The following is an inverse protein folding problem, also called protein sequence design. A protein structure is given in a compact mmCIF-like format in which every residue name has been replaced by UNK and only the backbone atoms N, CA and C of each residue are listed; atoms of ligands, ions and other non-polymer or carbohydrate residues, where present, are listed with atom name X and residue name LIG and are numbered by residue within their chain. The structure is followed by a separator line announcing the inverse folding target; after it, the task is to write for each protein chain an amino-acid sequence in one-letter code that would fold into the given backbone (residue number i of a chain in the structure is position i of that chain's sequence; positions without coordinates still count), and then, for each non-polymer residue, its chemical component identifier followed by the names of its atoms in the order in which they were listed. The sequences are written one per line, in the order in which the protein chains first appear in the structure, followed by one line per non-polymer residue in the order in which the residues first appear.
data_IF_201527253230
#
_entry.id   IF_201527253230
#
_cell.length_a   1.000
_cell.length_b   1.000
_cell.length_c   1.000
_cell.angle_alpha   90.00
_cell.angle_beta   90.00
_cell.angle_gamma   90.00
#
_symmetry.space_group_name_H-M   'P 1'
#
loop_
_entity.id
_entity.type
_entity.pdbx_description
1 polymer ?
#
# COMPACT_ATOMS: atom_id res chain seq x y z
N UNK A 1 -33.38 -75.70 -37.40
CA UNK A 1 -32.04 -75.25 -38.11
C UNK A 1 -31.98 -73.85 -37.94
N UNK A 2 -33.20 -72.44 -37.66
CA UNK A 2 -32.69 -71.41 -37.22
C UNK A 2 -32.55 -71.26 -35.77
N UNK A 3 -32.65 -72.46 -34.63
CA UNK A 3 -32.51 -71.75 -33.04
C UNK A 3 -30.94 -72.53 -32.99
N UNK A 4 -30.40 -72.87 -33.56
CA UNK A 4 -29.03 -73.51 -33.61
C UNK A 4 -27.90 -72.05 -33.52
N UNK A 5 -28.01 -71.03 -34.97
CA UNK A 5 -27.46 -70.25 -35.67
C UNK A 5 -27.58 -69.26 -34.67
N UNK A 6 -28.92 -69.12 -34.17
CA UNK A 6 -29.23 -67.91 -32.98
C UNK A 6 -28.48 -67.45 -31.87
N UNK A 7 -28.30 -69.01 -31.16
CA UNK A 7 -27.06 -69.08 -30.65
C UNK A 7 -25.88 -69.48 -30.65
N UNK A 8 -25.24 -69.29 -31.41
CA UNK A 8 -23.79 -69.27 -31.48
C UNK A 8 -23.50 -67.72 -32.36
N UNK A 9 -24.63 -67.36 -33.02
CA UNK A 9 -24.24 -65.76 -33.21
C UNK A 9 -24.27 -64.25 -31.89
N UNK A 10 -25.44 -64.96 -30.93
CA UNK A 10 -24.94 -64.41 -29.82
C UNK A 10 -24.07 -65.36 -28.87
N UNK A 11 -23.47 -66.08 -28.94
CA UNK A 11 -22.64 -66.70 -27.83
C UNK A 11 -21.41 -65.81 -28.54
N UNK A 12 -21.43 -65.45 -29.74
CA UNK A 12 -20.12 -64.82 -30.02
C UNK A 12 -20.10 -63.42 -30.24
N UNK A 13 -21.17 -62.78 -30.48
CA UNK A 13 -21.56 -61.45 -29.59
C UNK A 13 -21.15 -61.35 -28.00
N UNK A 14 -21.52 -62.41 -27.16
CA UNK A 14 -21.14 -62.36 -25.72
C UNK A 14 -19.94 -61.96 -25.86
N UNK A 15 -19.05 -63.54 -26.18
CA UNK A 15 -17.54 -63.07 -26.24
C UNK A 15 -17.42 -62.01 -26.14
N UNK A 16 -17.54 -61.50 -27.51
CA UNK A 16 -16.68 -59.90 -27.74
C UNK A 16 -16.79 -58.74 -26.83
N UNK A 17 -18.17 -59.01 -26.46
CA UNK A 17 -18.50 -58.07 -25.65
C UNK A 17 -17.54 -57.98 -23.92
N UNK A 18 -17.70 -59.30 -23.64
CA UNK A 18 -16.94 -59.41 -22.14
C UNK A 18 -15.26 -59.03 -22.40
N UNK A 19 -14.70 -58.89 -23.60
CA UNK A 19 -13.14 -58.83 -23.73
C UNK A 19 -13.67 -57.37 -24.25
N UNK A 20 -14.26 -56.69 -24.17
CA UNK A 20 -14.39 -55.14 -24.74
C UNK A 20 -14.78 -54.46 -23.21
N UNK A 21 -15.31 -55.65 -22.31
CA UNK A 21 -15.54 -55.03 -20.82
C UNK A 21 -14.16 -55.67 -20.23
N UNK A 22 -13.68 -56.35 -20.29
CA UNK A 22 -12.26 -56.57 -19.25
C UNK A 22 -11.23 -55.51 -20.06
N UNK A 23 -11.13 -55.48 -21.11
CA UNK A 23 -10.25 -54.69 -21.86
C UNK A 23 -10.30 -52.57 -21.35
N UNK A 24 -11.91 -52.56 -21.17
CA UNK A 24 -12.09 -51.09 -20.77
C UNK A 24 -11.81 -51.14 -19.14
N UNK A 25 -12.03 -52.44 -18.16
CA UNK A 25 -11.71 -52.76 -16.83
C UNK A 25 -10.47 -52.36 -16.68
N UNK A 26 -9.19 -52.98 -17.30
CA UNK A 26 -7.93 -52.86 -16.93
C UNK A 26 -7.82 -51.21 -17.61
N UNK A 27 -8.03 -50.77 -18.67
CA UNK A 27 -7.62 -49.28 -18.94
C UNK A 27 -8.07 -48.51 -17.72
N UNK A 28 -9.13 -48.32 -17.18
CA UNK A 28 -9.99 -48.01 -16.30
C UNK A 28 -9.14 -47.98 -14.79
N UNK A 29 -8.92 -48.99 -14.58
CA UNK A 29 -7.52 -49.76 -13.71
C UNK A 29 -6.17 -48.84 -13.29
N UNK A 30 -6.22 -49.02 -14.98
CA UNK A 30 -4.54 -48.53 -15.50
C UNK A 30 -5.08 -46.64 -14.86
N UNK A 31 -6.03 -46.03 -15.56
CA UNK A 31 -6.15 -45.15 -15.25
C UNK A 31 -6.37 -44.40 -14.21
N UNK A 32 -6.91 -45.14 -13.63
CA UNK A 32 -7.40 -44.49 -11.66
C UNK A 32 -5.70 -44.99 -11.15
N UNK A 33 -4.70 -45.60 -11.39
CA UNK A 33 -3.65 -45.94 -10.53
C UNK A 33 -2.91 -44.01 -10.85
N UNK A 34 -2.80 -44.43 -12.15
CA UNK A 34 -2.15 -42.54 -12.72
C UNK A 34 -2.75 -41.61 -12.10
N UNK A 35 -4.48 -41.56 -11.88
CA UNK A 35 -4.93 -40.15 -11.29
C UNK A 35 -4.59 -40.93 -9.72
N UNK A 36 -4.50 -41.47 -9.12
CA UNK A 36 -3.90 -41.51 -7.15
C UNK A 36 -2.44 -40.89 -7.23
N UNK A 37 -1.79 -41.61 -8.24
CA UNK A 37 -0.03 -41.28 -8.38
C UNK A 37 -0.33 -39.49 -9.07
N UNK A 38 -1.19 -38.94 -9.16
CA UNK A 38 -0.63 -37.65 -9.80
C UNK A 38 -2.06 -36.78 -8.23
N UNK A 39 -2.68 -37.54 -8.02
CA UNK A 39 -3.15 -36.54 -6.88
C UNK A 39 -2.08 -36.55 -5.40
N UNK A 40 -1.60 -37.81 -5.44
CA UNK A 40 -0.01 -37.80 -4.28
C UNK A 40 0.55 -36.72 -4.93
N UNK A 41 0.89 -36.51 -5.88
CA UNK A 41 1.98 -35.11 -6.52
C UNK A 41 1.68 -33.82 -6.05
N UNK A 42 0.39 -34.29 -6.47
CA UNK A 42 -0.18 -32.75 -6.56
C UNK A 42 -0.49 -32.14 -4.84
N UNK A 43 -0.66 -33.65 -4.18
CA UNK A 43 -0.68 -33.41 -2.68
C UNK A 43 0.66 -32.81 -2.01
N UNK A 44 1.22 -33.05 -2.75
CA UNK A 44 2.93 -32.91 -1.75
C UNK A 44 3.58 -31.31 -2.53
N UNK A 45 3.33 -31.27 -3.90
CA UNK A 45 3.45 -29.88 -4.09
C UNK A 45 2.52 -28.91 -3.89
N UNK A 46 1.24 -28.93 -3.14
CA UNK A 46 0.97 -28.13 -2.49
C UNK A 46 1.10 -27.75 -1.27
N UNK A 47 1.48 -29.01 -0.43
CA UNK A 47 2.40 -28.81 0.61
C UNK A 47 3.48 -27.93 0.90
N UNK A 48 4.51 -28.40 0.01
CA UNK A 48 6.02 -27.07 -0.23
C UNK A 48 5.17 -26.14 -0.59
N UNK A 49 4.06 -25.39 -1.11
CA UNK A 49 3.81 -24.30 -1.90
C UNK A 49 3.48 -23.25 -0.33
N UNK A 50 2.46 -23.99 0.09
CA UNK A 50 1.84 -23.43 1.11
C UNK A 50 2.66 -23.19 2.59
N UNK A 51 3.40 -24.33 2.74
CA UNK A 51 4.53 -24.17 3.30
C UNK A 51 5.58 -22.71 3.16
N UNK A 52 5.89 -22.65 1.43
CA UNK A 52 6.66 -21.20 1.20
C UNK A 52 5.51 -20.09 1.47
N UNK A 53 4.82 -19.72 1.16
CA UNK A 53 3.80 -19.08 1.79
C UNK A 53 3.19 -18.46 2.97
N UNK A 54 3.45 -19.37 3.73
CA UNK A 54 3.20 -18.93 5.51
C UNK A 54 4.78 -18.26 5.56
N UNK A 55 5.62 -19.19 5.05
CA UNK A 55 6.93 -18.36 5.65
C UNK A 55 7.40 -16.92 5.16
N UNK A 56 6.99 -16.35 3.47
CA UNK A 56 7.21 -15.28 3.37
C UNK A 56 5.83 -14.17 4.02
N UNK A 57 4.81 -15.01 4.26
CA UNK A 57 3.66 -14.46 5.05
C UNK A 57 4.15 -13.91 6.64
N UNK A 58 4.87 -14.73 7.28
CA UNK A 58 6.08 -14.52 7.99
C UNK A 58 6.87 -12.99 7.62
N UNK A 59 7.36 -13.20 6.93
CA UNK A 59 8.84 -11.97 6.59
C UNK A 59 7.92 -11.06 6.22
N UNK A 60 7.18 -10.63 5.77
CA UNK A 60 6.19 -9.26 5.35
C UNK A 60 5.76 -9.45 6.62
N UNK A 61 5.06 -10.17 7.73
CA UNK A 61 4.36 -9.44 8.91
C UNK A 61 5.19 -8.83 9.77
N UNK A 62 6.82 -9.54 9.53
CA UNK A 62 8.11 -8.79 10.36
C UNK A 62 8.14 -7.55 9.64
N UNK A 63 8.30 -7.56 8.39
CA UNK A 63 8.70 -5.93 7.95
C UNK A 63 7.44 -4.83 7.99
N UNK A 64 6.24 -5.06 7.97
CA UNK A 64 5.02 -4.44 8.54
C UNK A 64 5.35 -4.10 9.82
N UNK A 65 5.30 -4.49 10.32
CA UNK A 65 5.99 -4.19 12.00
C UNK A 65 6.66 -3.22 12.09
N UNK A 66 7.75 -3.63 11.45
CA UNK A 66 9.27 -2.60 11.41
C UNK A 66 8.50 -1.34 10.41
N UNK A 67 8.19 -1.40 9.51
CA UNK A 67 7.14 -0.22 9.16
C UNK A 67 6.15 0.98 10.06
N UNK A 68 5.51 0.07 10.44
CA UNK A 68 4.55 0.58 11.62
C UNK A 68 5.23 1.28 12.44
N UNK A 69 6.51 0.77 12.93
CA UNK A 69 7.01 1.60 14.13
C UNK A 69 7.49 2.83 13.61
N UNK A 70 7.96 3.36 12.72
CA UNK A 70 7.88 4.53 11.84
C UNK A 70 7.04 5.53 12.03
N UNK A 71 6.01 4.94 12.40
CA UNK A 71 4.63 6.34 12.61
C UNK A 71 4.75 6.68 14.04
N UNK A 72 3.77 7.67 14.06
CA UNK A 72 3.93 7.67 15.77
C UNK A 72 2.61 6.92 16.28
N UNK A 73 3.30 6.49 17.41
CA UNK A 73 1.88 5.62 18.35
C UNK A 73 1.04 6.42 18.93
N UNK A 74 1.48 7.88 19.55
CA UNK A 74 0.81 8.76 20.39
C UNK A 74 0.10 9.66 19.75
N UNK A 75 -0.80 11.02 19.49
CA UNK A 75 -0.70 12.07 18.96
C UNK A 75 -0.03 13.16 19.74
N UNK A 76 0.60 14.07 18.90
CA UNK A 76 1.34 14.76 20.14
C UNK A 76 0.48 15.70 20.46
N UNK A 77 0.72 16.31 21.94
CA UNK A 77 0.25 17.70 23.04
C UNK A 77 0.24 18.70 22.10
N UNK A 78 -0.20 19.63 21.67
CA UNK A 78 0.00 20.99 21.47
C UNK A 78 -1.02 22.04 21.82
N UNK A 79 -0.85 23.20 22.60
CA UNK A 79 -1.90 24.05 23.09
C UNK A 79 -2.62 24.55 22.24
N UNK A 80 -4.38 24.25 22.53
CA UNK A 80 -5.15 24.95 21.43
C UNK A 80 -5.52 24.39 20.17
N UNK A 81 -4.64 23.09 20.27
CA UNK A 81 -5.47 22.28 18.71
C UNK A 81 -5.38 20.41 19.37
N UNK A 82 -6.12 20.09 18.48
CA UNK A 82 -6.45 18.57 18.90
C UNK A 82 -5.78 17.92 17.09
N UNK A 83 -4.70 17.46 17.54
CA UNK A 83 -3.95 16.70 16.36
C UNK A 83 -4.65 15.12 16.72
N UNK A 84 -4.52 14.72 15.41
CA UNK A 84 -4.41 13.00 14.90
C UNK A 84 -4.24 12.56 13.86
N UNK A 85 -3.82 11.49 13.65
CA UNK A 85 -3.25 10.86 12.43
C UNK A 85 -3.95 9.37 12.88
N UNK A 86 -4.00 9.13 11.47
CA UNK A 86 -4.02 7.43 11.13
C UNK A 86 -4.05 6.99 10.03
N UNK A 87 -2.78 5.47 9.99
CA UNK A 87 -2.55 5.39 8.71
C UNK A 87 -2.93 3.92 8.57
N UNK A 88 -3.67 3.13 7.46
CA UNK A 88 -4.23 1.95 7.00
C UNK A 88 -3.38 1.42 6.09
N UNK A 89 -2.19 0.57 5.82
CA UNK A 89 -2.00 -0.07 4.31
C UNK A 89 -2.99 -0.75 3.91
N UNK A 90 -3.22 -0.56 2.50
CA UNK A 90 -3.71 -1.48 1.92
C UNK A 90 -3.21 -3.05 1.80
N UNK A 91 -1.87 -3.08 1.70
CA UNK A 91 -1.33 -4.70 1.69
C UNK A 91 -0.60 -4.24 3.38
N UNK A 92 0.53 -5.38 3.15
CA UNK A 92 0.88 -5.98 4.34
C UNK A 92 2.21 -4.47 4.90
N UNK A 93 2.85 -3.98 3.87
CA UNK A 93 3.33 -3.10 3.57
C UNK A 93 2.99 -2.12 2.40
N UNK A 94 3.37 -1.05 2.70
CA UNK A 94 2.77 0.21 2.25
C UNK A 94 4.04 1.49 1.94
N UNK A 95 3.22 2.42 0.91
CA UNK A 95 4.09 3.84 0.39
C UNK A 95 4.01 4.84 2.03
N UNK A 96 2.81 4.60 2.21
CA UNK A 96 2.09 5.72 2.93
C UNK A 96 2.91 5.81 4.25
N UNK A 97 3.10 7.40 4.69
CA UNK A 97 3.41 7.15 5.70
C UNK A 97 2.84 8.89 6.54
N UNK A 98 3.11 8.88 7.92
CA UNK A 98 3.20 10.04 8.60
C UNK A 98 4.08 10.41 9.38
N UNK A 99 4.08 11.31 10.22
CA UNK A 99 4.79 12.10 11.42
C UNK A 99 5.19 12.66 11.79
N UNK A 100 4.90 12.94 13.05
CA UNK A 100 4.71 14.54 14.12
C UNK A 100 6.22 14.43 14.18
N UNK A 101 6.86 15.88 14.00
CA UNK A 101 7.53 16.90 14.35
C UNK A 101 7.76 17.81 15.12
N UNK A 102 7.90 17.74 16.82
CA UNK A 102 8.01 18.68 17.72
C UNK A 102 9.32 19.80 17.63
N UNK A 103 9.35 21.22 17.40
CA UNK A 103 10.10 22.04 16.86
C UNK A 103 10.37 22.65 18.35
N UNK A 104 12.07 22.92 18.49
CA UNK A 104 12.35 23.30 19.74
C UNK A 104 11.63 24.68 19.97
N UNK A 105 11.24 25.98 19.27
CA UNK A 105 11.02 26.76 19.11
C UNK A 105 9.18 26.92 19.54
N UNK A 106 8.70 25.58 19.59
CA UNK A 106 7.18 25.14 20.30
C UNK A 106 6.42 25.04 18.87
N UNK A 107 6.84 24.93 17.54
CA UNK A 107 6.03 24.72 16.48
C UNK A 107 6.13 23.70 16.47
N UNK A 108 4.85 22.85 15.93
CA UNK A 108 4.47 21.29 15.37
C UNK A 108 4.71 20.93 13.69
N UNK A 109 5.71 20.20 13.46
CA UNK A 109 5.33 19.80 12.25
C UNK A 109 4.68 18.42 11.80
N UNK A 110 3.78 18.63 10.50
CA UNK A 110 3.02 17.39 10.79
C UNK A 110 3.38 16.66 8.79
N UNK A 111 3.86 15.85 9.05
CA UNK A 111 4.29 14.91 7.75
C UNK A 111 3.49 14.00 7.15
N UNK A 112 2.95 14.18 6.31
CA UNK A 112 2.46 12.92 5.15
C UNK A 112 3.17 12.87 3.72
N UNK A 113 3.76 11.67 3.51
CA UNK A 113 3.91 11.40 2.23
C UNK A 113 3.80 9.66 1.56
N UNK A 114 3.49 9.96 0.27
CA UNK A 114 3.42 8.63 0.11
C UNK A 114 4.42 8.08 -1.22
N UNK A 115 4.94 7.03 -0.56
CA UNK A 115 5.86 6.46 -2.37
C UNK A 115 5.05 5.43 -3.22
N UNK A 116 5.39 6.13 -4.27
CA UNK A 116 5.26 5.36 -5.41
C UNK A 116 5.78 3.81 -5.46
N UNK A 117 4.22 2.82 -5.98
CA UNK A 117 4.46 1.61 -6.06
C UNK A 117 3.46 0.94 -4.84
N UNK A 118 3.43 -0.45 -4.81
CA UNK A 118 2.89 -1.04 -3.73
C UNK A 118 3.95 -2.06 -3.13
N UNK A 119 3.65 -2.87 -1.50
CA UNK A 119 4.19 -3.76 -0.86
C UNK A 119 6.35 -3.53 -0.93
N UNK A 120 6.62 -4.66 -1.28
CA UNK A 120 8.18 -3.85 -0.91
C UNK A 120 9.09 -2.96 -1.66
N UNK A 121 8.55 -2.98 -2.85
CA UNK A 121 8.89 -1.90 -3.80
C UNK A 121 8.97 -0.43 -3.16
N UNK A 122 7.40 -0.31 -2.49
CA UNK A 122 7.23 1.11 -1.76
C UNK A 122 8.08 1.21 -0.51
N UNK A 123 8.05 0.06 0.12
CA UNK A 123 8.28 0.12 1.69
C UNK A 123 9.93 0.45 1.74
N UNK A 124 10.52 -0.38 1.13
CA UNK A 124 11.99 0.04 1.02
C UNK A 124 12.35 1.96 1.08
N UNK A 125 12.26 2.35 -0.02
CA UNK A 125 12.36 4.15 0.09
C UNK A 125 11.60 4.55 1.09
N UNK A 126 10.10 4.42 1.28
CA UNK A 126 9.56 4.49 2.61
C UNK A 126 10.43 4.74 3.78
N UNK A 127 11.45 3.84 3.76
CA UNK A 127 11.77 4.13 5.06
C UNK A 127 13.54 4.33 5.16
N UNK A 128 13.76 4.52 4.10
CA UNK A 128 15.08 5.48 3.54
C UNK A 128 14.73 7.11 3.74
N UNK A 129 13.33 7.44 2.96
CA UNK A 129 12.86 8.52 3.25
C UNK A 129 12.50 9.03 4.70
N UNK A 130 11.98 8.67 5.12
CA UNK A 130 11.85 8.80 6.51
C UNK A 130 12.91 8.91 7.06
N UNK A 131 13.81 8.17 7.41
CA UNK A 131 15.05 8.56 8.06
C UNK A 131 16.14 9.63 7.15
N UNK A 132 16.11 10.02 5.69
CA UNK A 132 15.79 11.29 5.08
C UNK A 132 15.56 12.31 5.77
N UNK A 133 14.19 12.29 6.22
CA UNK A 133 13.02 13.69 6.50
C UNK A 133 13.62 13.56 8.20
N UNK A 134 13.78 12.76 9.20
CA UNK A 134 14.09 12.66 10.33
C UNK A 134 15.44 13.49 10.69
N UNK A 135 16.41 13.26 10.13
CA UNK A 135 17.59 13.89 9.95
C UNK A 135 17.54 15.50 9.49
N UNK A 136 16.55 15.90 8.43
CA UNK A 136 16.50 17.36 7.82
C UNK A 136 15.53 18.06 9.31
N UNK A 137 14.66 17.54 9.74
CA UNK A 137 14.13 18.17 11.06
C UNK A 137 14.76 18.34 11.88
N UNK A 138 15.94 17.49 12.14
CA UNK A 138 16.44 18.15 13.42
C UNK A 138 17.00 19.48 12.98
N UNK A 139 16.86 20.10 11.97
CA UNK A 139 17.79 21.45 11.15
C UNK A 139 16.64 22.36 11.28
N UNK A 140 16.83 23.42 11.26
CA UNK A 140 15.79 24.81 11.60
C UNK A 140 15.43 25.19 10.50
N UNK A 141 15.53 24.69 9.13
CA UNK A 141 15.57 25.08 7.52
C UNK A 141 13.61 25.51 7.23
N UNK A 142 13.28 26.44 6.78
CA UNK A 142 12.06 26.95 6.04
C UNK A 142 11.51 25.32 4.79
N UNK A 143 10.51 25.09 5.93
CA UNK A 143 9.68 24.02 4.94
C UNK A 143 10.10 24.10 3.54
N UNK A 144 10.41 25.08 2.54
CA UNK A 144 10.40 24.91 1.31
C UNK A 144 12.18 24.40 1.43
N UNK A 145 13.11 25.15 1.53
CA UNK A 145 14.40 24.71 1.90
C UNK A 145 14.61 23.59 2.08
N UNK A 146 13.69 22.39 3.35
CA UNK A 146 13.76 21.32 3.35
C UNK A 146 13.04 20.08 2.34
N UNK A 147 12.35 20.95 1.48
CA UNK A 147 11.72 20.15 0.48
C UNK A 147 12.52 20.29 -0.38
N UNK A 148 13.54 20.78 -1.35
CA UNK A 148 14.61 20.99 -2.09
C UNK A 148 15.51 20.28 -2.02
N UNK A 149 16.11 20.00 -0.50
CA UNK A 149 17.33 19.32 -0.22
C UNK A 149 16.97 18.20 -0.29
N UNK A 150 15.33 17.50 0.73
CA UNK A 150 15.32 15.95 0.53
C UNK A 150 14.97 15.69 -1.24
N UNK A 151 14.41 16.53 -1.91
CA UNK A 151 14.15 16.35 -3.72
C UNK A 151 15.35 15.87 -3.88
N UNK A 152 16.67 16.86 -4.07
CA UNK A 152 18.03 16.60 -4.14
C UNK A 152 18.84 15.62 -3.85
N UNK A 153 18.65 14.81 -2.57
CA UNK A 153 19.00 13.55 -2.27
C UNK A 153 18.07 12.35 -2.33
N UNK A 154 16.60 12.58 -2.82
CA UNK A 154 15.91 11.13 -3.35
C UNK A 154 16.32 11.18 -5.07
N UNK A 155 16.43 12.26 -5.54
CA UNK A 155 17.29 11.98 -6.98
C UNK A 155 18.60 11.06 -7.07
N UNK A 156 19.24 11.74 -6.11
CA UNK A 156 20.89 10.78 -6.21
C UNK A 156 20.88 9.17 -5.52
N UNK A 157 19.55 8.92 -4.71
CA UNK A 157 19.48 7.64 -4.27
C UNK A 157 18.49 6.98 -4.50
N UNK A 158 17.67 7.49 -5.55
CA UNK A 158 16.11 6.40 -6.02
C UNK A 158 16.47 6.40 -7.24
N UNK A 159 15.58 4.84 -7.86
CA UNK A 159 15.56 4.68 -9.40
C UNK A 159 14.55 5.65 -10.26
N UNK A 160 14.93 5.60 -11.31
CA UNK A 160 13.97 7.35 -12.05
C UNK A 160 12.56 6.83 -12.19
N UNK A 161 12.25 5.67 -11.74
CA UNK A 161 10.72 5.59 -11.62
C UNK A 161 10.36 5.69 -10.17
N UNK A 162 11.19 5.57 -8.97
CA UNK A 162 10.67 6.12 -7.92
C UNK A 162 10.39 7.44 -7.72
N UNK A 163 9.10 7.52 -7.51
CA UNK A 163 9.21 9.22 -6.48
C UNK A 163 8.55 9.35 -5.13
N UNK A 164 8.37 10.70 -4.58
CA UNK A 164 7.47 10.68 -3.05
C UNK A 164 6.80 11.93 -3.26
N UNK A 165 5.58 11.75 -3.41
CA UNK A 165 4.40 12.35 -3.15
C UNK A 165 4.68 13.11 -1.46
N UNK A 166 4.93 13.79 -1.20
CA UNK A 166 5.02 14.87 0.29
C UNK A 166 4.43 15.93 0.47
N UNK A 167 3.87 15.84 1.54
CA UNK A 167 3.09 17.62 2.21
C UNK A 167 3.50 17.77 3.57
N UNK A 168 3.95 18.99 4.17
CA UNK A 168 4.04 19.20 5.31
C UNK A 168 3.38 20.49 5.80
N UNK A 169 3.24 20.70 7.24
CA UNK A 169 2.36 21.51 7.57
C UNK A 169 3.02 21.87 9.15
N UNK A 170 3.70 22.91 8.75
CA UNK A 170 4.43 23.26 9.96
C UNK A 170 3.26 24.55 10.80
N UNK A 171 3.03 24.51 11.91
CA UNK A 171 1.81 25.07 12.47
C UNK A 171 2.38 25.75 13.92
N UNK A 172 2.52 26.79 13.76
CA UNK A 172 2.47 27.92 15.35
C UNK A 172 1.16 27.81 16.14
N UNK A 173 1.53 27.20 17.38
CA UNK A 173 0.05 27.56 18.37
C UNK A 173 -0.12 28.68 18.83
N UNK A 174 1.06 29.96 18.51
CA UNK A 174 1.22 31.24 19.88
C UNK A 174 0.01 31.62 18.51
N UNK A 175 0.68 31.94 16.88
CA UNK A 175 -0.21 32.86 16.10
C UNK A 175 -1.31 31.83 15.30
N UNK A 176 -1.29 30.56 15.67
CA UNK A 176 -2.08 29.58 14.67
C UNK A 176 -2.03 29.83 13.31
N UNK A 177 -0.74 30.29 13.23
CA UNK A 177 -0.49 30.33 11.58
C UNK A 177 -0.13 28.56 11.17
N UNK A 178 -0.41 28.15 10.30
CA UNK A 178 -0.16 26.44 8.93
C UNK A 178 0.47 27.51 7.83
N UNK A 179 2.28 27.40 7.48
CA UNK A 179 2.92 27.08 6.28
C UNK A 179 2.69 25.58 6.36
N UNK A 180 2.09 25.78 4.57
CA UNK A 180 2.34 24.43 4.13
C UNK A 180 2.63 24.42 2.50
N UNK A 181 3.85 23.62 2.57
CA UNK A 181 4.18 23.00 1.22
C UNK A 181 4.02 21.52 0.59
N UNK A 182 3.51 21.51 -0.14
CA UNK A 182 3.29 20.55 -0.77
C UNK A 182 4.23 19.88 -2.27
N UNK A 183 4.61 18.76 -2.52
CA UNK A 183 5.08 18.32 -3.62
C UNK A 183 4.82 16.91 -3.58
N UNK A 184 3.30 16.88 -4.69
CA UNK A 184 2.77 15.97 -5.26
C UNK A 184 1.63 15.12 -4.70
N UNK A 185 1.44 15.15 -3.40
CA UNK A 185 0.10 15.11 -2.61
C UNK A 185 -0.94 15.63 -2.70
N UNK A 186 -1.85 14.82 -2.48
CA UNK A 186 -3.55 15.22 -2.58
C UNK A 186 -3.28 16.51 -1.87
N UNK A 187 -4.31 17.93 -2.04
CA UNK A 187 -4.52 19.15 -1.34
C UNK A 187 -5.15 18.67 0.03
N UNK A 188 -4.48 19.42 1.24
CA UNK A 188 -5.00 19.22 1.86
C UNK A 188 -6.35 20.22 2.18
N UNK A 189 -7.49 19.89 2.91
CA UNK A 189 -8.67 20.04 3.20
C UNK A 189 -8.24 21.61 3.93
N UNK A 190 -9.29 22.65 3.95
CA UNK A 190 -9.81 23.58 5.46
C UNK A 190 -10.72 23.94 5.16
N UNK A 191 -11.30 23.02 6.46
CA UNK A 191 -12.72 23.48 6.85
C UNK A 191 -13.04 24.67 7.79
N UNK A 192 -13.80 25.73 7.01
CA UNK A 192 -13.45 27.09 7.75
C UNK A 192 -14.78 27.18 8.91
N UNK A 193 -14.67 27.11 9.64
CA UNK A 193 -15.97 26.92 11.59
C UNK A 193 -16.72 28.16 11.14
N UNK A 194 -16.20 29.51 10.90
CA UNK A 194 -17.12 30.38 10.66
C UNK A 194 -18.09 30.58 9.62
N UNK A 195 -17.27 30.06 8.43
CA UNK A 195 -18.23 30.41 7.39
C UNK A 195 -19.10 28.71 6.82
N UNK A 196 -18.86 27.63 7.34
CA UNK A 196 -19.32 26.43 7.44
C UNK A 196 -18.99 25.29 5.99
N UNK A 197 -18.02 26.25 5.03
CA UNK A 197 -17.33 26.02 3.88
C UNK A 197 -15.93 25.28 4.76
N UNK A 198 -15.86 24.40 3.61
CA UNK A 198 -14.46 23.50 3.26
C UNK A 198 -13.88 23.96 1.43
N UNK A 199 -12.21 24.51 1.60
CA UNK A 199 -11.82 24.35 0.21
C UNK A 199 -10.46 23.28 0.71
N UNK A 200 -9.78 23.58 -0.33
CA UNK A 200 -8.50 22.97 -0.74
C UNK A 200 -7.51 24.06 -0.72
N UNK A 201 -6.51 23.50 -0.46
CA UNK A 201 -5.07 24.41 -0.04
C UNK A 201 -4.30 24.02 -1.24
N UNK A 202 -4.24 25.10 -2.54
CA UNK A 202 -3.83 24.28 -3.68
C UNK A 202 -2.31 25.02 -3.47
N UNK A 203 -1.76 23.81 -3.51
CA UNK A 203 0.11 23.98 -3.51
C UNK A 203 0.51 23.00 -5.00
N UNK A 204 0.88 23.53 -5.71
CA UNK A 204 1.15 23.09 -6.91
C UNK A 204 2.47 22.62 -7.04
N UNK A 205 3.37 21.69 -6.77
CA UNK A 205 4.90 21.18 -7.61
C UNK A 205 4.63 19.71 -7.60
N UNK A 206 5.98 19.27 -8.42
CA UNK A 206 6.12 18.25 -8.62
C UNK A 206 6.19 16.89 -7.28
N UNK A 207 5.86 15.73 -7.36
CA UNK A 207 6.82 14.74 -6.63
C UNK A 207 7.97 14.74 -6.44
N UNK A 208 8.90 14.93 -5.11
CA UNK A 208 10.06 14.64 -4.92
C UNK A 208 10.63 13.28 -5.68
N UNK A 209 12.02 13.60 -5.57
CA UNK A 209 12.51 12.62 -6.53
C UNK A 209 12.39 12.29 -8.18
N UNK A 210 11.64 13.35 -8.66
CA UNK A 210 11.61 13.16 -10.11
C UNK A 210 12.16 14.37 -11.11
N UNK A 211 12.79 15.16 -10.57
CA UNK A 211 13.39 15.89 -11.65
C UNK A 211 14.40 16.94 -9.77
N UNK A 212 15.96 16.83 -11.03
CA UNK A 212 16.77 17.57 -9.63
C UNK A 212 16.37 19.09 -9.46
N UNK A 213 16.07 19.50 -10.68
CA UNK A 213 16.05 21.17 -10.26
C UNK A 213 13.96 21.26 -10.15
N UNK A 214 13.61 21.35 -9.18
CA UNK A 214 12.25 21.55 -8.66
C UNK A 214 12.29 22.88 -7.60
N UNK A 215 11.06 23.60 -8.04
CA UNK A 215 11.18 24.63 -6.80
C UNK A 215 9.71 24.46 -6.12
N UNK A 216 9.94 24.26 -4.43
CA UNK A 216 8.95 24.26 -3.77
C UNK A 216 8.10 25.44 -3.38
N UNK A 217 6.49 26.06 -3.82
CA UNK A 217 6.23 26.87 -2.67
C UNK A 217 5.41 26.87 -1.67
N UNK A 218 5.89 27.82 -0.43
CA UNK A 218 4.75 27.89 0.60
C UNK A 218 3.61 28.63 0.42
N UNK A 219 2.69 28.00 1.04
CA UNK A 219 1.42 28.95 1.10
C UNK A 219 1.10 29.02 2.76
N UNK A 220 0.55 30.07 3.50
CA UNK A 220 0.04 29.86 5.08
C UNK A 220 -1.36 30.39 5.08
N UNK A 221 -2.01 29.30 5.90
CA UNK A 221 -3.51 29.44 5.92
C UNK A 221 -3.06 29.75 7.82
N UNK A 222 -3.94 30.79 8.11
CA UNK A 222 -4.87 31.32 9.21
C UNK A 222 -5.84 30.31 9.58
N UNK A 223 -5.87 29.97 10.92
CA UNK A 223 -6.71 28.93 11.69
C UNK A 223 -7.24 29.98 12.97
N UNK A 224 -8.71 29.83 12.95
CA UNK A 224 -9.27 29.78 13.60
C UNK A 224 -9.93 29.13 14.53
N UNK A 225 -10.79 29.79 15.67
CA UNK A 225 -11.41 28.63 16.49
C UNK A 225 -12.55 27.76 15.98
N UNK A 226 -11.98 26.83 16.09
CA UNK A 226 -13.33 25.91 15.13
C UNK A 226 -12.70 25.11 14.05
N UNK A 227 -11.65 25.76 13.51
CA UNK A 227 -11.25 25.13 11.78
C UNK A 227 -10.82 23.49 12.13
N UNK A 228 -10.80 23.19 11.05
CA UNK A 228 -10.08 21.78 10.54
C UNK A 228 -8.86 21.76 9.36
N UNK A 229 -8.03 21.30 9.28
CA UNK A 229 -7.41 20.84 8.43
C UNK A 229 -6.76 19.57 8.14
N UNK A 230 -6.55 18.77 7.04
CA UNK A 230 -7.22 17.73 6.96
C UNK A 230 -6.08 17.33 5.64
N UNK A 231 -5.14 16.17 5.81
CA UNK A 231 -4.27 15.67 5.13
C UNK A 231 -4.36 14.52 4.74
N UNK A 232 -4.56 13.96 3.37
CA UNK A 232 -5.29 12.62 3.20
C UNK A 232 -4.20 12.27 1.95
N UNK A 233 -3.71 10.64 1.70
CA UNK A 233 -3.35 10.17 0.98
C UNK A 233 -4.38 10.06 -0.05
N UNK A 234 -4.22 9.30 -1.59
CA UNK A 234 -4.98 9.18 -2.27
C UNK A 234 -5.53 8.19 -2.19
N UNK A 235 -5.55 7.16 -1.34
CA UNK A 235 -6.02 5.31 -0.61
C UNK A 235 -7.92 6.41 -0.26
N UNK A 236 -7.67 7.59 0.28
CA UNK A 236 -8.96 8.20 1.02
C UNK A 236 -9.72 8.92 -0.44
N UNK A 237 -9.21 8.99 -1.38
CA UNK A 237 -9.96 9.68 -2.50
C UNK A 237 -10.32 8.77 -3.56
N UNK A 238 -9.44 8.27 -2.98
CA UNK A 238 -9.96 7.05 -4.26
C UNK A 238 -10.75 5.49 -3.73
N UNK A 239 -10.89 5.69 -2.53
CA UNK A 239 -11.87 4.52 -1.77
C UNK A 239 -12.81 4.76 -2.36
N UNK A 240 -13.43 3.70 -3.51
CA UNK A 240 -14.86 3.09 -3.26
C UNK A 240 -15.85 2.53 -2.27
N UNK A 241 -16.84 2.85 -2.11
CA UNK A 241 -17.99 2.17 -1.25
C UNK A 241 -18.42 0.89 -2.17
N UNK A 242 -18.80 -0.02 -1.05
CA UNK A 242 -18.89 -1.57 -1.52
C UNK A 242 -20.33 -1.91 -2.56
N UNK A 243 -20.40 -1.06 -3.35
CA UNK A 243 -21.08 -1.28 -4.72
C UNK A 243 -20.29 -0.40 -5.73
N UNK A 244 -18.78 -0.19 -5.17
CA UNK A 244 -18.14 0.73 -6.72
C UNK A 244 -18.02 2.07 -7.31
N UNK A 245 -19.01 2.48 -5.76
CA UNK A 245 -19.08 4.10 -6.55
C UNK A 245 -17.92 5.04 -5.35
N UNK A 246 -17.16 6.00 -6.04
CA UNK A 246 -16.49 6.75 -5.60
C UNK A 246 -17.13 7.33 -4.47
#
# INVERSE_FOLDING_TARGET
LVSLGFVLISGSIIRSLLKRIERRSADLAQANAEIEERNHSLEEAQKIVRAHNEMLEAELATASSMQMKLMPDESPTLPGFSISGHCRPATQVGGDFFQYYPRPDGRLSVAMADVTGHGMEAAIPTVLFSGMLDNQMENTFPPEDLFGRLNRSLVRNLDRRTFVCFSLGELDPLTRRMRLVNGGCPYPYHYQAATGKTRELTLGALPLGLRAECEYDGLDCQLDVGDRVVFCSDGIIEAMDDDGQL
#
